data_IF_175674801266
#
_entry.id   IF_175674801266
#
_cell.length_a   1.000
_cell.length_b   1.000
_cell.length_c   1.000
_cell.angle_alpha   90.00
_cell.angle_beta   90.00
_cell.angle_gamma   90.00
#
_symmetry.space_group_name_H-M   'P 1'
#
loop_
_entity.id
_entity.type
_entity.pdbx_description
1 polymer ?
#
# COMPACT_ATOMS: atom_id res chain seq x y z
N UNK A 1 4.64 -4.48 -0.02
CA UNK A 1 3.13 -4.25 0.02
C UNK A 1 3.01 -3.17 -0.64
N UNK A 2 1.86 -3.25 -1.56
CA UNK A 2 1.42 -2.26 -2.44
C UNK A 2 -0.09 -1.58 -2.09
N UNK A 3 0.36 -0.58 -1.97
CA UNK A 3 -1.30 0.67 -1.92
C UNK A 3 -1.49 1.29 -3.44
N UNK A 4 -2.80 0.56 -3.60
CA UNK A 4 -3.19 1.31 -4.72
C UNK A 4 -4.33 3.18 -4.72
N UNK A 5 -3.24 3.92 -4.92
CA UNK A 5 -3.96 5.45 -5.30
C UNK A 5 -4.36 5.54 -6.59
N UNK A 6 -5.46 6.52 -6.99
CA UNK A 6 -5.83 7.24 -7.84
C UNK A 6 -5.07 7.54 -9.01
N UNK A 7 -3.80 8.70 -8.10
CA UNK A 7 -2.63 8.56 -8.99
C UNK A 7 -1.54 7.38 -9.45
N UNK A 8 -1.61 6.68 -8.65
CA UNK A 8 -0.26 6.05 -9.18
C UNK A 8 -0.05 4.96 -7.84
N UNK A 9 1.29 4.16 -7.47
CA UNK A 9 1.38 3.30 -6.90
C UNK A 9 1.97 3.36 -5.96
N UNK A 10 1.73 3.07 -4.55
CA UNK A 10 2.55 3.17 -3.42
C UNK A 10 3.25 2.16 -2.84
N UNK A 11 4.87 1.73 -3.23
CA UNK A 11 5.09 0.66 -2.94
C UNK A 11 6.24 0.73 -1.36
N UNK A 12 5.73 0.06 -0.85
CA UNK A 12 6.26 0.38 0.72
C UNK A 12 6.95 -1.72 0.93
N UNK A 13 7.78 -1.90 1.94
CA UNK A 13 8.25 -2.80 2.65
C UNK A 13 7.95 -2.34 4.36
N UNK A 14 7.85 -3.48 4.83
CA UNK A 14 8.09 -4.20 5.91
C UNK A 14 9.30 -2.70 6.79
N UNK A 15 8.95 -1.93 7.44
CA UNK A 15 9.85 -0.71 8.34
C UNK A 15 10.84 0.14 7.08
N UNK A 16 9.72 0.62 6.48
CA UNK A 16 10.52 1.13 5.05
C UNK A 16 8.99 2.39 5.05
N UNK A 17 9.65 3.90 5.39
CA UNK A 17 9.19 4.95 5.06
C UNK A 17 8.91 5.00 3.38
N UNK A 18 7.58 5.96 2.70
CA UNK A 18 8.09 6.51 1.67
C UNK A 18 7.40 7.79 1.44
N UNK A 19 7.23 8.54 0.77
CA UNK A 19 6.56 9.64 0.40
C UNK A 19 6.55 10.00 -0.96
N UNK A 20 6.54 8.86 -2.19
CA UNK A 20 6.73 8.85 -3.63
C UNK A 20 5.76 7.91 -4.35
N UNK A 21 4.55 8.26 -4.91
CA UNK A 21 3.99 7.45 -5.43
C UNK A 21 5.12 6.93 -6.91
N UNK A 22 4.90 5.81 -7.37
CA UNK A 22 5.23 5.39 -8.78
C UNK A 22 4.09 5.57 -9.39
N UNK A 23 3.50 6.42 -10.74
CA UNK A 23 3.03 6.46 -11.89
C UNK A 23 4.37 5.65 -13.38
N UNK A 24 3.07 4.26 -13.47
CA UNK A 24 3.91 3.75 -15.27
C UNK A 24 3.02 4.28 -16.21
N UNK A 25 3.54 4.68 -17.03
CA UNK A 25 3.36 5.11 -18.64
C UNK A 25 3.46 3.71 -19.68
N UNK A 26 3.44 4.42 -20.69
CA UNK A 26 3.38 3.05 -21.47
C UNK A 26 5.04 3.16 -22.11
N UNK A 27 6.03 4.01 -21.76
CA UNK A 27 7.23 4.29 -22.21
C UNK A 27 8.09 4.32 -21.29
N UNK A 28 7.30 4.69 -19.84
CA UNK A 28 8.42 5.47 -18.96
C UNK A 28 8.03 4.93 -17.15
N UNK A 29 8.88 5.58 -16.28
CA UNK A 29 7.95 5.46 -15.19
C UNK A 29 8.10 6.74 -14.20
N UNK A 30 6.76 7.23 -13.84
CA UNK A 30 7.47 8.55 -13.42
C UNK A 30 6.78 8.32 -11.41
N UNK A 31 7.51 9.62 -10.86
CA UNK A 31 7.24 9.25 -9.60
C UNK A 31 6.81 10.84 -9.08
N UNK A 32 5.71 10.84 -8.07
CA UNK A 32 4.98 11.94 -7.70
C UNK A 32 5.56 11.73 -5.91
N UNK A 33 6.01 12.76 -5.43
CA UNK A 33 6.36 13.54 -4.31
C UNK A 33 4.91 13.78 -3.20
N UNK A 34 4.24 13.01 -2.54
CA UNK A 34 3.29 13.26 -1.80
C UNK A 34 3.75 14.20 -0.80
N UNK A 35 2.59 15.21 0.25
CA UNK A 35 2.98 16.07 0.69
C UNK A 35 3.00 15.26 2.72
N UNK A 36 3.78 13.87 2.43
CA UNK A 36 3.66 13.75 3.68
C UNK A 36 4.21 12.05 2.98
N UNK A 37 4.73 11.00 4.34
CA UNK A 37 5.31 9.77 4.02
C UNK A 37 4.80 9.15 4.92
N UNK A 38 4.84 7.50 4.60
CA UNK A 38 3.78 6.55 5.06
C UNK A 38 4.89 5.34 5.18
N UNK A 39 4.97 4.97 6.58
CA UNK A 39 5.56 3.74 6.60
C UNK A 39 4.78 2.66 7.20
N UNK A 40 5.24 1.27 6.12
CA UNK A 40 4.64 0.19 6.62
C UNK A 40 5.54 -0.52 8.26
N UNK A 41 4.37 -0.62 8.84
CA UNK A 41 4.90 -1.29 9.82
C UNK A 41 4.56 -2.72 9.81
N UNK A 42 3.54 -3.16 9.34
CA UNK A 42 3.45 -4.63 9.12
C UNK A 42 2.49 -5.10 8.21
N UNK A 43 2.67 -6.19 7.43
CA UNK A 43 1.97 -6.50 5.94
C UNK A 43 1.53 -7.85 6.59
N UNK A 44 0.27 -8.10 7.23
CA UNK A 44 -0.67 -9.42 7.58
C UNK A 44 -1.38 -9.87 6.32
N UNK A 45 -1.03 -11.27 5.99
CA UNK A 45 -1.77 -12.07 5.02
C UNK A 45 -2.33 -13.19 5.84
N UNK A 46 -4.09 -13.41 5.71
CA UNK A 46 -4.49 -14.35 6.53
C UNK A 46 -5.51 -15.16 5.56
N UNK A 47 -5.22 -16.68 5.58
CA UNK A 47 -5.69 -17.84 4.74
C UNK A 47 -6.96 -18.31 5.67
N UNK A 48 -7.71 -18.83 5.06
CA UNK A 48 -8.98 -19.15 5.46
C UNK A 48 -8.33 -21.25 5.44
N UNK A 49 -8.46 -21.69 6.43
CA UNK A 49 -8.81 -23.14 6.51
C UNK A 49 -9.10 -23.81 5.06
N UNK A 50 -8.36 -24.25 4.89
CA UNK A 50 -9.08 -25.26 3.32
C UNK A 50 -8.77 -24.81 1.93
N UNK A 51 -8.78 -23.09 2.11
CA UNK A 51 -8.09 -22.48 0.73
C UNK A 51 -7.40 -22.14 0.44
N UNK A 52 -7.02 -21.94 -0.84
CA UNK A 52 -5.45 -22.37 -1.10
C UNK A 52 -5.34 -20.78 -1.39
N UNK A 53 -6.07 -19.55 -1.42
CA UNK A 53 -6.14 -18.24 -1.79
C UNK A 53 -6.13 -17.49 -0.68
N UNK A 54 -5.18 -16.83 -0.38
CA UNK A 54 -5.45 -15.74 0.30
C UNK A 54 -6.75 -14.59 0.61
N UNK A 55 -7.06 -15.26 2.06
CA UNK A 55 -8.47 -14.85 2.52
C UNK A 55 -8.39 -13.10 3.03
N UNK A 56 -7.74 -12.69 3.10
CA UNK A 56 -7.43 -10.85 4.01
C UNK A 56 -6.24 -10.68 3.63
N UNK A 57 -5.99 -9.59 3.54
CA UNK A 57 -4.82 -8.87 3.19
C UNK A 57 -4.79 -7.81 4.09
N UNK A 58 -3.70 -7.16 4.94
CA UNK A 58 -3.99 -5.85 6.22
C UNK A 58 -2.36 -5.52 6.13
N UNK A 59 -2.33 -4.04 6.05
CA UNK A 59 -1.29 -3.33 6.29
C UNK A 59 -1.42 -2.32 7.50
N UNK A 60 -0.82 -2.38 8.59
CA UNK A 60 -0.28 -1.41 9.70
C UNK A 60 0.84 -0.17 9.11
N UNK A 61 -0.12 1.24 9.15
CA UNK A 61 0.81 2.28 8.40
C UNK A 61 0.70 2.93 9.93
N UNK A 62 2.18 3.99 9.63
CA UNK A 62 2.49 5.28 10.44
C UNK A 62 2.39 6.31 9.26
N UNK A 63 1.50 7.20 9.12
CA UNK A 63 1.62 8.20 8.12
C UNK A 63 2.52 9.43 9.61
N UNK A 64 3.26 9.94 8.63
CA UNK A 64 3.91 11.29 9.42
C UNK A 64 3.31 12.55 7.90
N UNK A 65 2.76 13.19 8.85
CA UNK A 65 1.81 14.41 8.26
C UNK A 65 1.84 15.45 9.06
N UNK A 66 2.57 16.81 8.48
CA UNK A 66 2.06 17.92 9.41
C UNK A 66 2.74 18.24 11.01
N UNK A 67 4.12 17.33 10.61
CA UNK A 67 4.63 17.18 11.86
C UNK A 67 4.81 15.95 12.89
N UNK A 68 3.10 15.47 12.26
CA UNK A 68 2.46 13.91 13.38
C UNK A 68 2.64 13.23 13.18
N UNK A 69 2.44 12.29 13.90
CA UNK A 69 2.21 10.65 13.72
C UNK A 69 0.98 9.91 13.90
N UNK A 70 0.71 9.48 12.59
CA UNK A 70 -0.83 8.61 12.95
C UNK A 70 -0.60 7.16 12.69
N UNK A 71 -1.64 6.54 13.33
CA UNK A 71 -1.28 5.41 13.14
C UNK A 71 -2.78 4.65 12.17
N UNK A 72 -2.33 3.90 11.01
CA UNK A 72 -3.66 4.06 10.43
C UNK A 72 -3.69 2.64 10.30
N UNK A 73 -4.15 1.91 9.79
CA UNK A 73 -4.82 -0.04 9.18
C UNK A 73 -6.02 0.21 7.65
N UNK A 74 -5.04 -0.36 6.92
CA UNK A 74 -5.61 -0.44 5.52
C UNK A 74 -5.45 -1.82 5.12
N UNK A 75 -7.02 -2.04 4.81
CA UNK A 75 -7.58 -3.59 4.31
C UNK A 75 -9.00 -3.19 3.74
N UNK A 76 -9.55 -4.59 3.28
CA UNK A 76 -10.52 -4.69 2.12
C UNK A 76 -11.82 -3.44 3.39
N UNK A 77 -12.40 -2.38 2.56
CA UNK A 77 -12.95 -1.35 2.80
C UNK A 77 -12.80 -0.62 4.12
N UNK A 78 -11.58 -0.48 3.99
CA UNK A 78 -10.84 0.56 4.93
C UNK A 78 -9.60 1.13 4.30
N UNK A 79 -9.78 2.20 3.90
CA UNK A 79 -8.77 3.19 3.14
C UNK A 79 -8.46 3.80 3.68
N UNK A 80 -6.80 4.64 3.59
CA UNK A 80 -6.01 5.29 3.99
C UNK A 80 -6.57 6.34 3.01
N UNK A 81 -7.17 7.73 4.22
CA UNK A 81 -7.09 9.23 3.14
C UNK A 81 -6.38 10.08 3.92
N UNK A 82 -5.77 10.57 3.20
CA UNK A 82 -4.38 11.88 3.73
C UNK A 82 -4.79 13.15 2.85
N UNK A 83 -4.55 14.02 3.15
CA UNK A 83 -4.52 15.58 2.05
C UNK A 83 -5.06 14.99 1.20
N UNK A 84 -6.39 14.80 0.99
CA UNK A 84 -6.55 14.30 -0.58
C UNK A 84 -6.21 13.14 -1.39
N UNK A 85 -5.48 12.64 -0.72
CA UNK A 85 -4.87 11.03 -1.46
C UNK A 85 -5.70 9.87 -0.61
N UNK A 86 -5.78 9.17 -1.27
CA UNK A 86 -6.66 8.14 -1.03
C UNK A 86 -6.05 6.71 -1.81
N UNK A 87 -5.86 5.57 -0.71
CA UNK A 87 -4.93 4.39 -0.65
C UNK A 87 -6.18 3.25 -0.58
N UNK A 88 -5.82 2.61 -1.32
CA UNK A 88 -6.48 0.88 -1.41
C UNK A 88 -5.72 -0.49 -1.01
N UNK A 89 -6.21 -1.11 -0.31
CA UNK A 89 -5.05 -2.36 0.01
C UNK A 89 -5.26 -3.35 -1.47
N UNK A 90 -4.05 -3.51 -1.66
CA UNK A 90 -4.02 -4.65 -3.50
C UNK A 90 -4.43 -5.82 -2.85
N UNK A 91 -4.42 -6.28 -3.49
CA UNK A 91 -5.30 -7.43 -3.15
C UNK A 91 -3.82 -8.82 -3.18
N UNK A 92 -2.85 -8.31 -3.52
CA UNK A 92 -1.66 -9.24 -2.89
C UNK A 92 -0.56 -8.32 -3.98
N UNK A 93 0.46 -8.46 -4.01
CA UNK A 93 1.92 -8.14 -4.73
C UNK A 93 2.38 -8.44 -5.43
N UNK A 94 2.60 -8.35 -6.59
CA UNK A 94 2.70 -9.44 -7.88
C UNK A 94 4.12 -9.55 -7.78
N UNK A 95 5.08 -8.36 -6.92
CA UNK A 95 6.42 -8.05 -7.41
C UNK A 95 6.91 -9.27 -6.48
N UNK A 96 6.26 -9.45 -5.13
CA UNK A 96 6.93 -10.45 -4.55
C UNK A 96 7.04 -12.27 -4.88
N UNK A 97 5.48 -12.11 -6.14
CA UNK A 97 5.27 -13.54 -6.59
C UNK A 97 6.19 -13.56 -7.95
N UNK A 98 6.23 -12.92 -8.61
CA UNK A 98 6.53 -12.97 -9.49
C UNK A 98 5.81 -13.16 -11.08
N UNK A 99 4.60 -13.72 -10.06
CA UNK A 99 3.70 -13.63 -11.14
C UNK A 99 1.97 -13.62 -10.41
N UNK A 100 1.16 -13.46 -11.00
CA UNK A 100 -0.48 -12.80 -10.73
C UNK A 100 -0.91 -13.99 -10.35
N UNK A 101 -1.85 -14.22 -9.26
CA UNK A 101 -2.95 -14.99 -8.91
C UNK A 101 -4.18 -14.64 -8.36
N UNK A 102 -4.97 -14.90 -9.42
CA UNK A 102 -6.41 -14.36 -9.26
C UNK A 102 -6.55 -14.69 -7.77
#
# INVERSE_FOLDING_TARGET
SHLFGEEGILHLREGEASDRIMIRTSDQTLYHTLPFSVELVKFTLTRYPGSASPSAYESELLVHVDGQTRHARVYMNNVLDVKGYRFFQASYDPDEQGRYFP
#
